data_IF_797194092200
#
_entry.id   IF_797194092200
#
_cell.length_a   1.000
_cell.length_b   1.000
_cell.length_c   1.000
_cell.angle_alpha   90.00
_cell.angle_beta   90.00
_cell.angle_gamma   90.00
#
_symmetry.space_group_name_H-M   'P 1'
#
loop_
_entity.id
_entity.type
_entity.pdbx_description
1 polymer ?
#
# COMPACT_ATOMS: atom_id res chain seq x y z
N UNK A 1 0.98 18.93 23.87
CA UNK A 1 0.05 18.82 22.43
C UNK A 1 0.25 17.57 22.26
N UNK A 2 -0.80 16.55 22.02
CA UNK A 2 -0.75 15.37 21.58
C UNK A 2 -0.01 15.32 19.94
N UNK A 3 0.44 14.53 19.77
CA UNK A 3 1.16 14.71 18.41
C UNK A 3 -0.09 14.10 17.21
N UNK A 4 0.13 14.65 15.94
CA UNK A 4 -1.01 14.30 15.01
C UNK A 4 -0.46 12.84 14.78
N UNK A 5 0.82 12.05 14.79
CA UNK A 5 0.82 10.77 14.68
C UNK A 5 0.36 9.98 16.00
N UNK A 6 0.25 9.95 16.78
CA UNK A 6 -0.52 9.48 18.07
C UNK A 6 -1.55 9.68 17.93
N UNK A 7 -2.47 10.53 17.75
CA UNK A 7 -4.05 10.86 17.40
C UNK A 7 -4.28 9.92 15.97
N UNK A 8 -3.29 9.63 14.95
CA UNK A 8 -3.68 8.84 13.84
C UNK A 8 -3.85 7.58 13.76
N UNK A 9 -2.63 6.89 14.93
CA UNK A 9 -2.76 5.46 15.07
C UNK A 9 -3.75 5.27 16.18
N UNK A 10 -4.41 6.20 17.20
CA UNK A 10 -5.14 5.73 17.82
C UNK A 10 -6.82 5.57 17.56
N UNK A 11 -6.79 6.83 16.32
CA UNK A 11 -8.52 6.59 15.63
C UNK A 11 -7.98 5.28 14.49
N UNK A 12 -6.93 4.84 14.26
CA UNK A 12 -6.76 3.76 13.19
C UNK A 12 -7.27 2.35 13.92
N UNK A 13 -6.69 2.00 15.07
CA UNK A 13 -6.83 1.26 16.24
C UNK A 13 -8.40 1.05 16.72
N UNK A 14 -9.06 2.30 16.69
CA UNK A 14 -10.64 2.39 17.06
C UNK A 14 -11.43 1.94 16.00
N UNK A 15 -10.90 2.76 14.64
CA UNK A 15 -12.27 2.21 13.70
C UNK A 15 -11.55 0.40 13.28
N UNK A 16 -9.93 -0.13 13.14
CA UNK A 16 -9.99 -1.49 12.72
C UNK A 16 -10.91 -1.94 14.43
N UNK A 17 -10.87 -1.79 15.57
CA UNK A 17 -11.57 -2.44 16.13
C UNK A 17 -13.51 -3.17 16.46
N UNK A 18 -13.73 -1.47 15.72
CA UNK A 18 -15.20 -1.30 15.40
C UNK A 18 -15.42 -2.22 13.58
N UNK A 19 -14.71 -2.01 12.94
CA UNK A 19 -14.80 -2.52 11.56
C UNK A 19 -14.55 -4.04 11.81
N UNK A 20 -14.00 -4.76 12.70
CA UNK A 20 -13.44 -6.52 12.79
C UNK A 20 -15.39 -7.07 12.98
N UNK A 21 -15.85 -6.73 13.65
CA UNK A 21 -17.19 -7.68 13.66
C UNK A 21 -18.04 -7.39 12.87
N UNK A 22 -17.75 -6.27 11.74
CA UNK A 22 -18.94 -6.40 10.44
C UNK A 22 -17.75 -6.55 8.71
N UNK A 23 -16.58 -7.04 9.10
CA UNK A 23 -15.71 -6.58 8.40
C UNK A 23 -15.74 -5.62 7.38
N UNK A 24 -15.96 -4.54 7.52
CA UNK A 24 -16.31 -3.28 6.81
C UNK A 24 -15.07 -2.70 6.34
N UNK A 25 -14.95 -2.32 5.01
CA UNK A 25 -14.29 -1.67 4.59
C UNK A 25 -13.65 -0.56 5.25
N UNK A 26 -13.01 0.19 5.82
CA UNK A 26 -12.54 1.81 6.75
C UNK A 26 -12.44 2.01 5.67
N UNK A 27 -13.44 3.39 5.11
CA UNK A 27 -13.42 4.66 3.91
C UNK A 27 -12.86 5.77 4.58
N UNK A 28 -11.92 6.64 3.62
CA UNK A 28 -11.92 8.08 3.96
C UNK A 28 -13.19 8.69 4.52
N UNK A 29 -14.27 8.44 4.30
CA UNK A 29 -15.78 9.15 5.06
C UNK A 29 -15.59 8.76 6.28
N UNK A 30 -15.66 6.87 6.64
CA UNK A 30 -15.29 6.42 8.09
C UNK A 30 -14.86 7.53 8.82
N UNK A 31 -13.45 7.37 8.40
CA UNK A 31 -12.39 8.34 8.92
C UNK A 31 -12.54 10.06 9.36
N UNK A 32 -13.16 10.50 8.42
CA UNK A 32 -13.46 12.23 8.57
C UNK A 32 -14.60 12.17 9.07
N UNK A 33 -15.49 11.39 9.15
CA UNK A 33 -16.90 11.30 10.19
C UNK A 33 -16.21 11.26 11.44
N UNK A 34 -15.06 9.91 11.86
CA UNK A 34 -14.54 9.98 13.38
C UNK A 34 -14.19 11.02 13.46
N UNK A 35 -13.37 11.45 13.21
CA UNK A 35 -11.94 12.99 13.41
C UNK A 35 -13.23 14.32 13.38
N UNK A 36 -14.35 14.41 13.01
CA UNK A 36 -14.83 15.63 13.00
C UNK A 36 -15.93 15.48 14.06
N UNK A 37 -16.56 14.14 14.34
CA UNK A 37 -17.60 14.08 15.38
C UNK A 37 -16.90 13.65 16.46
N UNK A 38 -16.04 12.99 16.87
CA UNK A 38 -15.53 12.66 17.94
C UNK A 38 -14.12 13.01 18.38
N UNK A 39 -13.04 13.62 17.58
CA UNK A 39 -12.22 14.17 17.55
C UNK A 39 -12.43 15.54 17.43
N UNK A 40 -13.61 16.49 17.30
CA UNK A 40 -13.85 17.63 17.06
C UNK A 40 -12.75 18.53 16.41
N UNK A 41 -11.92 18.06 15.24
CA UNK A 41 -11.44 18.71 14.28
C UNK A 41 -12.73 19.64 13.45
N UNK A 42 -12.42 20.86 13.13
CA UNK A 42 -13.33 21.85 12.53
C UNK A 42 -12.35 22.04 11.48
N UNK A 43 -11.06 22.28 11.64
CA UNK A 43 -10.22 22.79 10.62
C UNK A 43 -9.98 21.83 9.55
N UNK A 44 -10.11 21.86 8.60
CA UNK A 44 -10.43 20.98 7.11
C UNK A 44 -9.30 20.69 6.80
N UNK A 45 -8.24 21.62 6.72
CA UNK A 45 -6.51 21.39 5.72
C UNK A 45 -6.21 20.20 6.92
N UNK A 46 -6.11 20.37 8.18
CA UNK A 46 -5.83 19.21 9.46
C UNK A 46 -6.54 18.03 9.27
N UNK A 47 -7.86 17.95 9.27
CA UNK A 47 -8.83 16.98 8.55
C UNK A 47 -8.43 16.01 7.71
N UNK A 48 -8.26 17.00 6.65
CA UNK A 48 -7.68 16.21 5.36
C UNK A 48 -6.36 15.08 5.22
N UNK A 49 -5.75 16.03 6.14
CA UNK A 49 -4.02 15.78 6.45
C UNK A 49 -4.22 14.15 7.39
N UNK A 50 -5.21 14.17 8.74
CA UNK A 50 -5.29 13.51 9.41
C UNK A 50 -6.24 12.20 8.71
N UNK A 51 -6.99 12.23 7.69
CA UNK A 51 -7.57 11.10 7.42
C UNK A 51 -6.28 10.33 6.08
N UNK A 52 -5.22 11.89 5.44
CA UNK A 52 -4.83 10.75 4.84
C UNK A 52 -3.61 9.49 5.60
N UNK A 53 -3.16 10.63 6.56
CA UNK A 53 -2.78 9.96 7.54
C UNK A 53 -2.79 7.97 8.39
N UNK A 54 -4.05 8.23 8.28
CA UNK A 54 -5.19 7.30 9.44
C UNK A 54 -4.90 6.36 8.01
N UNK A 55 -5.16 6.62 7.10
CA UNK A 55 -5.37 5.91 5.62
C UNK A 55 -4.11 5.07 5.33
N UNK A 56 -3.18 5.58 5.46
CA UNK A 56 -1.15 5.34 5.39
C UNK A 56 -1.64 4.59 6.53
N UNK A 57 -1.49 4.72 7.35
CA UNK A 57 -1.89 3.47 8.56
C UNK A 57 -2.14 2.06 8.48
N UNK A 58 -3.45 2.25 8.06
CA UNK A 58 -4.55 1.26 7.45
C UNK A 58 -3.77 0.44 6.22
N UNK A 59 -3.37 1.43 5.37
CA UNK A 59 -2.74 0.48 3.83
C UNK A 59 -1.27 -0.28 4.31
N UNK A 60 -1.39 0.39 5.16
CA UNK A 60 0.71 0.06 5.14
C UNK A 60 0.38 -1.17 6.45
N UNK A 61 -0.81 -1.04 7.43
CA UNK A 61 -0.95 -2.63 7.89
C UNK A 61 -1.55 -3.86 6.80
N UNK A 62 -2.22 -3.15 6.11
CA UNK A 62 -2.69 -3.91 4.86
C UNK A 62 -1.72 -4.54 4.14
N UNK A 63 -0.84 -4.03 3.97
CA UNK A 63 0.78 -4.56 3.18
C UNK A 63 1.55 -5.13 4.22
N UNK A 64 1.31 -5.18 5.54
CA UNK A 64 2.31 -6.17 6.11
C UNK A 64 2.25 -7.50 5.19
N UNK A 65 3.46 -8.59 5.25
CA UNK A 65 3.52 -9.08 4.15
C UNK A 65 3.22 -10.10 4.62
N UNK A 66 1.55 -10.92 4.32
CA UNK A 66 1.53 -12.14 4.62
C UNK A 66 2.22 -13.33 5.21
N UNK A 67 2.30 -13.99 5.97
CA UNK A 67 3.38 -14.86 6.61
C UNK A 67 3.44 -15.69 5.31
N UNK A 68 4.72 -16.19 4.64
CA UNK A 68 5.39 -16.69 3.69
C UNK A 68 4.86 -18.37 3.58
N UNK A 69 3.74 -18.41 3.64
CA UNK A 69 3.26 -19.89 3.41
C UNK A 69 2.47 -19.97 1.79
N UNK A 70 2.94 -19.10 1.01
CA UNK A 70 2.63 -19.51 -0.33
C UNK A 70 4.10 -19.34 -0.86
N UNK A 71 3.99 -20.54 -1.09
CA UNK A 71 5.02 -21.24 -1.88
C UNK A 71 5.77 -20.48 -3.43
N UNK A 72 6.89 -19.74 -2.99
CA UNK A 72 7.61 -18.41 -3.73
C UNK A 72 7.23 -18.27 -5.29
N UNK A 73 7.20 -17.45 -5.84
CA UNK A 73 6.89 -17.15 -7.03
C UNK A 73 7.91 -17.76 -8.07
N UNK A 74 7.03 -18.85 -9.15
CA UNK A 74 7.54 -19.53 -9.95
C UNK A 74 8.15 -18.06 -10.69
N UNK A 75 10.02 -18.17 -10.35
CA UNK A 75 10.84 -17.21 -11.49
C UNK A 75 10.57 -17.51 -13.16
N UNK A 76 10.08 -16.30 -13.43
CA UNK A 76 9.90 -16.72 -15.58
C UNK A 76 11.16 -16.73 -15.74
N UNK A 77 11.82 -18.42 -16.16
CA UNK A 77 13.12 -19.00 -16.79
C UNK A 77 13.17 -17.87 -18.26
N UNK A 78 14.25 -17.06 -17.51
CA UNK A 78 15.44 -16.33 -18.70
C UNK A 78 15.01 -17.08 -20.22
N UNK A 79 14.43 -16.72 -21.29
CA UNK A 79 14.80 -17.36 -22.46
C UNK A 79 16.07 -16.85 -23.06
N UNK A 80 16.43 -18.01 -23.32
CA UNK A 80 18.18 -17.81 -23.88
C UNK A 80 18.00 -16.45 -24.94
N UNK A 81 18.71 -15.09 -25.22
CA UNK A 81 18.45 -14.45 -26.12
C UNK A 81 19.19 -15.22 -27.32
N UNK A 82 18.43 -15.28 -29.07
CA UNK A 82 19.02 -15.44 -30.08
C UNK A 82 20.45 -14.98 -30.37
N UNK A 83 21.39 -15.77 -30.34
CA UNK A 83 22.53 -15.86 -30.62
C UNK A 83 22.98 -14.98 -31.82
N UNK A 84 23.67 -13.84 -31.94
CA UNK A 84 24.15 -13.16 -33.44
C UNK A 84 24.35 -14.23 -34.80
N UNK A 85 23.88 -14.25 -35.55
CA UNK A 85 23.94 -14.89 -36.64
C UNK A 85 25.24 -14.24 -37.19
N UNK A 86 26.38 -14.61 -36.97
CA UNK A 86 27.51 -14.71 -38.23
C UNK A 86 27.58 -14.67 -39.19
N UNK A 87 27.39 -13.78 -40.14
CA UNK A 87 27.12 -13.99 -41.28
C UNK A 87 28.68 -14.10 -42.11
N UNK A 88 29.33 -14.97 -42.50
CA UNK A 88 30.65 -15.30 -43.17
C UNK A 88 30.30 -14.46 -45.22
N UNK A 89 30.85 -13.46 -45.15
CA UNK A 89 31.27 -12.89 -46.81
C UNK A 89 32.68 -14.11 -46.73
N UNK A 90 32.19 -15.04 -47.89
CA UNK A 90 33.51 -15.51 -48.82
C UNK A 90 33.65 -14.41 -49.56
N UNK A 91 35.19 -13.34 -49.26
CA UNK A 91 35.54 -13.35 -50.45
C UNK A 91 36.15 -13.98 -51.65
N UNK A 92 36.18 -15.02 -52.24
CA UNK A 92 36.30 -15.75 -53.29
C UNK A 92 36.98 -14.18 -54.14
N UNK A 93 38.32 -13.90 -54.10
CA UNK A 93 39.29 -13.72 -55.47
C UNK A 93 39.53 -14.86 -56.83
N UNK A 94 39.24 -13.74 -57.54
CA UNK A 94 39.55 -14.81 -58.64
C UNK A 94 39.42 -13.51 -59.76
#
# INVERSE_FOLDING_TARGET
MRDASTLALAVADKLEADAAPTRARITDEMIGMFLWHRAGIRNEQALATLINRVRAIIDGRARRPRPANDPAPRVPRTRPAPAPVQLSFALETA
#
